data_IF_936322190783
#
_entry.id   IF_936322190783
#
_cell.length_a   1.000
_cell.length_b   1.000
_cell.length_c   1.000
_cell.angle_alpha   90.00
_cell.angle_beta   90.00
_cell.angle_gamma   90.00
#
_symmetry.space_group_name_H-M   'P 1'
#
loop_
_entity.id
_entity.type
_entity.pdbx_description
1 polymer ?
#
# COMPACT_ATOMS: atom_id res chain seq x y z
N UNK A 1 -7.89 -40.93 -7.40
CA UNK A 1 -7.66 -40.57 -6.45
C UNK A 1 -6.66 -39.23 -5.85
N UNK A 2 -6.83 -37.80 -6.52
CA UNK A 2 -5.98 -36.80 -5.94
C UNK A 2 -4.79 -36.91 -6.47
N UNK A 3 -4.15 -36.00 -7.60
CA UNK A 3 -2.86 -35.56 -8.18
C UNK A 3 -2.86 -34.35 -7.54
N UNK A 4 -1.59 -34.43 -6.80
CA UNK A 4 -0.89 -33.35 -6.29
C UNK A 4 0.47 -32.67 -7.76
N UNK A 5 -0.35 -31.46 -7.98
CA UNK A 5 1.06 -30.58 -8.53
C UNK A 5 0.71 -28.99 -8.07
N UNK A 6 1.84 -28.60 -7.17
CA UNK A 6 2.52 -27.44 -7.38
C UNK A 6 2.92 -27.35 -6.21
N UNK A 7 4.51 -27.44 -6.15
CA UNK A 7 5.29 -26.90 -5.78
C UNK A 7 5.76 -26.55 -6.67
N UNK A 8 6.01 -24.70 -6.69
CA UNK A 8 6.33 -24.11 -7.25
C UNK A 8 7.53 -22.87 -6.59
N UNK A 9 9.06 -22.72 -6.33
CA UNK A 9 9.78 -22.59 -5.81
C UNK A 9 9.30 -20.86 -5.26
N UNK A 10 9.35 -20.61 -3.90
CA UNK A 10 8.88 -19.17 -3.60
C UNK A 10 10.40 -18.85 -3.46
N UNK A 11 11.44 -18.67 -4.84
CA UNK A 11 12.44 -18.13 -4.76
C UNK A 11 13.16 -16.97 -5.94
N UNK A 12 11.87 -16.12 -5.63
CA UNK A 12 12.36 -14.39 -6.52
C UNK A 12 12.11 -13.73 -4.93
N UNK A 13 11.21 -13.70 -4.60
CA UNK A 13 10.90 -12.94 -3.41
C UNK A 13 12.22 -11.82 -2.92
N UNK A 14 13.41 -12.51 -3.22
CA UNK A 14 14.39 -11.93 -1.97
C UNK A 14 15.39 -10.92 -2.99
N UNK A 15 15.44 -10.34 -4.55
CA UNK A 15 16.35 -10.34 -5.47
C UNK A 15 16.27 -9.19 -5.84
N UNK A 16 15.16 -8.02 -5.64
CA UNK A 16 15.12 -6.80 -6.43
C UNK A 16 14.89 -5.64 -5.27
N UNK A 17 15.25 -5.89 -4.13
CA UNK A 17 14.88 -4.55 -2.97
C UNK A 17 16.49 -4.81 -2.04
N UNK A 18 17.65 -4.96 -2.44
CA UNK A 18 18.96 -4.98 -2.02
C UNK A 18 19.44 -4.27 -2.92
N UNK A 19 19.28 -3.03 -2.66
CA UNK A 19 20.22 -1.25 -2.71
C UNK A 19 19.91 -0.18 -2.83
N UNK A 20 19.51 0.36 -1.73
CA UNK A 20 19.65 1.72 -1.65
C UNK A 20 19.72 2.17 0.36
N UNK A 21 20.62 1.92 1.10
CA UNK A 21 20.86 2.35 2.20
C UNK A 21 22.06 3.30 2.34
N UNK A 22 21.80 4.53 2.03
CA UNK A 22 22.77 5.45 2.94
C UNK A 22 22.06 7.08 3.15
N UNK A 23 22.20 7.16 4.57
CA UNK A 23 22.30 8.41 5.08
C UNK A 23 21.84 9.85 4.47
N UNK A 24 20.82 10.72 5.55
CA UNK A 24 21.53 11.33 6.34
C UNK A 24 20.27 12.13 7.37
N UNK A 25 20.93 13.13 8.00
CA UNK A 25 20.07 13.55 9.20
C UNK A 25 19.95 14.76 9.11
N UNK A 26 19.14 16.03 9.16
CA UNK A 26 18.80 17.35 9.13
C UNK A 26 17.81 17.89 8.23
N UNK A 27 16.59 17.98 8.82
CA UNK A 27 16.36 19.79 8.17
C UNK A 27 15.19 19.69 9.53
N UNK A 28 14.82 20.59 10.25
CA UNK A 28 13.70 21.02 10.66
C UNK A 28 13.06 21.85 10.21
N UNK A 29 11.77 22.14 10.07
CA UNK A 29 10.83 22.50 10.33
C UNK A 29 10.12 23.51 8.61
N UNK A 30 10.56 23.25 7.71
CA UNK A 30 9.89 23.69 6.42
C UNK A 30 9.37 22.79 5.61
N UNK A 31 8.43 22.71 4.48
CA UNK A 31 8.06 21.27 3.83
C UNK A 31 6.65 20.79 3.53
N UNK A 32 5.81 21.79 3.95
CA UNK A 32 4.00 20.97 3.83
C UNK A 32 4.44 20.29 2.59
N UNK A 33 4.83 20.39 1.68
CA UNK A 33 5.10 20.26 0.28
C UNK A 33 5.65 18.91 -0.07
N UNK A 34 7.38 18.76 0.65
CA UNK A 34 7.93 17.36 0.59
C UNK A 34 7.35 16.71 1.92
N UNK A 35 6.27 16.79 2.68
CA UNK A 35 5.82 15.73 3.62
C UNK A 35 5.16 14.78 2.51
N UNK A 36 5.06 14.81 1.52
CA UNK A 36 4.50 13.82 0.10
C UNK A 36 4.82 13.15 0.19
N UNK A 37 5.95 13.79 -0.89
CA UNK A 37 7.13 13.41 -1.65
C UNK A 37 8.52 12.55 -1.07
N UNK A 38 8.39 12.89 0.62
CA UNK A 38 8.91 12.43 1.50
C UNK A 38 8.33 11.01 1.76
N UNK A 39 7.17 10.98 2.18
CA UNK A 39 6.36 10.02 2.23
C UNK A 39 6.66 9.06 1.37
N UNK A 40 6.08 9.36 -0.02
CA UNK A 40 6.68 8.51 -1.64
C UNK A 40 7.83 7.59 -1.61
N UNK A 41 8.85 8.59 -1.00
CA UNK A 41 9.69 8.10 -1.06
C UNK A 41 10.88 6.92 0.09
N UNK A 42 10.18 7.34 1.03
CA UNK A 42 10.22 6.54 2.28
C UNK A 42 8.90 5.43 2.56
N UNK A 43 8.35 5.07 2.23
CA UNK A 43 6.95 4.06 2.14
C UNK A 43 7.74 2.77 1.97
N UNK A 44 8.38 1.72 2.53
CA UNK A 44 8.76 0.48 2.52
C UNK A 44 7.61 -0.40 2.91
N UNK A 45 7.49 -1.32 1.73
CA UNK A 45 6.50 -2.99 1.80
C UNK A 45 7.01 -3.75 2.32
N UNK A 46 6.57 -4.08 3.66
CA UNK A 46 7.73 -5.32 4.62
C UNK A 46 7.14 -6.52 4.42
N UNK A 47 5.47 -6.79 4.03
CA UNK A 47 4.67 -7.80 4.45
C UNK A 47 3.19 -7.50 3.43
N UNK A 48 3.32 -8.33 1.90
CA UNK A 48 2.27 -7.66 1.16
C UNK A 48 1.38 -9.20 1.50
N UNK A 49 0.19 -8.69 1.23
CA UNK A 49 -0.88 -9.83 1.20
C UNK A 49 -0.69 -11.13 0.75
N UNK A 50 -0.91 -11.96 0.64
CA UNK A 50 -0.86 -13.30 0.19
C UNK A 50 -1.81 -13.65 -0.82
N UNK A 51 -3.36 -13.37 -0.72
CA UNK A 51 -4.28 -13.35 -1.40
C UNK A 51 -3.90 -12.29 -3.04
N UNK A 52 -3.64 -13.12 -4.44
CA UNK A 52 -3.79 -11.83 -5.26
C UNK A 52 -5.10 -11.50 -5.10
N UNK A 53 -5.05 -10.11 -5.56
CA UNK A 53 -6.27 -9.03 -5.64
C UNK A 53 -7.05 -9.24 -7.05
N UNK A 54 -8.21 -9.71 -6.79
CA UNK A 54 -9.33 -10.00 -8.25
C UNK A 54 -9.03 -8.37 -9.11
N UNK A 55 -8.50 -8.11 -9.88
CA UNK A 55 -8.32 -7.18 -10.67
C UNK A 55 -9.20 -6.44 -11.23
N UNK A 56 -10.60 -7.15 -11.46
CA UNK A 56 -11.50 -6.39 -11.92
C UNK A 56 -12.44 -6.78 -10.76
N UNK A 57 -11.88 -6.64 -9.38
CA UNK A 57 -13.16 -6.89 -8.33
C UNK A 57 -13.30 -6.28 -7.01
N UNK A 58 -13.85 -6.22 -5.90
CA UNK A 58 -12.94 -5.90 -5.06
C UNK A 58 -11.90 -5.83 -4.37
N UNK A 59 -10.84 -5.29 -3.91
CA UNK A 59 -9.62 -5.43 -3.28
C UNK A 59 -10.57 -5.20 -1.57
N UNK A 60 -9.75 -6.17 -0.49
CA UNK A 60 -10.32 -5.18 0.57
C UNK A 60 -8.64 -6.33 1.66
N UNK A 61 -8.01 -5.98 2.06
CA UNK A 61 -6.88 -6.09 3.10
C UNK A 61 -6.49 -5.21 4.24
N UNK A 62 -6.45 -6.30 5.52
CA UNK A 62 -6.17 -5.31 6.65
C UNK A 62 -4.32 -4.54 6.62
N UNK A 63 -4.27 -3.62 7.14
CA UNK A 63 -3.03 -3.35 7.09
C UNK A 63 -2.59 -2.85 8.73
N UNK A 64 -1.39 -2.95 9.05
CA UNK A 64 -0.46 -2.64 9.85
C UNK A 64 0.58 -1.72 9.32
N UNK A 65 0.42 -0.40 9.38
CA UNK A 65 1.70 0.58 9.54
C UNK A 65 2.23 0.99 10.42
N UNK A 66 3.53 0.85 10.26
CA UNK A 66 4.51 1.37 11.49
C UNK A 66 5.30 2.32 10.72
N UNK A 67 5.48 2.90 12.09
CA UNK A 67 6.16 4.58 11.55
C UNK A 67 7.26 4.73 13.20
N UNK A 68 8.15 5.50 12.80
CA UNK A 68 9.35 5.59 14.21
C UNK A 68 8.51 7.27 14.44
N UNK A 69 8.23 7.61 15.13
CA UNK A 69 8.15 9.34 16.14
C UNK A 69 8.98 10.04 15.92
N UNK A 70 8.91 11.41 14.89
CA UNK A 70 10.03 12.04 14.47
C UNK A 70 10.79 12.92 15.77
N UNK A 71 9.86 12.91 16.90
CA UNK A 71 9.85 13.66 17.94
C UNK A 71 10.60 13.07 19.19
N UNK A 72 10.53 11.25 19.03
CA UNK A 72 11.17 11.05 20.12
C UNK A 72 11.58 9.62 19.71
N UNK A 73 12.85 9.59 20.09
CA UNK A 73 14.02 8.50 20.20
C UNK A 73 13.17 7.08 20.75
N UNK A 74 13.33 5.96 19.82
CA UNK A 74 12.97 4.75 20.23
C UNK A 74 11.21 4.58 20.72
N UNK A 75 10.28 5.80 19.64
CA UNK A 75 9.05 5.66 19.72
C UNK A 75 8.67 5.46 18.54
N UNK A 76 7.82 4.08 18.86
CA UNK A 76 7.17 3.58 17.49
C UNK A 76 5.56 3.92 17.33
N UNK A 77 4.88 4.12 16.45
CA UNK A 77 3.64 3.87 15.84
C UNK A 77 3.12 3.27 15.46
N UNK A 78 2.34 1.97 15.66
CA UNK A 78 1.84 1.68 14.82
C UNK A 78 -0.26 1.50 14.59
N UNK A 79 -0.52 1.90 13.33
CA UNK A 79 -1.96 1.95 12.94
C UNK A 79 -1.69 0.96 12.23
N UNK A 80 -3.14 0.06 12.40
CA UNK A 80 -4.05 -0.55 12.48
C UNK A 80 -5.30 -0.20 11.92
N UNK A 81 -6.01 -1.30 10.60
CA UNK A 81 -7.29 -1.02 10.03
C UNK A 81 -7.13 -2.02 8.33
N UNK A 82 -8.28 -1.39 7.89
CA UNK A 82 -8.91 -2.29 6.98
C UNK A 82 -8.76 -1.27 5.80
N UNK A 83 -8.47 -1.37 4.20
CA UNK A 83 -9.06 -0.85 2.99
C UNK A 83 -9.77 -1.91 2.44
N UNK A 84 -10.65 -0.51 1.55
CA UNK A 84 -11.53 -1.17 0.53
C UNK A 84 -11.12 -0.65 -0.57
N UNK A 85 -10.61 -1.17 -1.87
CA UNK A 85 -10.71 -0.45 -3.15
C UNK A 85 -11.73 -1.29 -4.15
N UNK A 86 -12.84 -0.85 -4.26
CA UNK A 86 -13.56 -1.30 -5.37
C UNK A 86 -14.00 -0.07 -6.72
N UNK A 87 -14.28 -1.11 -7.80
CA UNK A 87 -14.34 -0.06 -9.01
C UNK A 87 -16.11 0.11 -8.74
N UNK A 88 -16.56 1.27 -9.08
CA UNK A 88 -17.92 1.59 -9.05
C UNK A 88 -18.58 1.15 -9.89
N UNK A 89 -20.16 0.41 -9.69
CA UNK A 89 -20.95 -0.55 -10.46
C UNK A 89 -21.53 0.14 -11.49
N UNK A 90 -21.69 1.37 -11.62
CA UNK A 90 -22.35 2.59 -11.94
C UNK A 90 -21.23 3.73 -12.18
N UNK A 91 -20.73 3.78 -13.73
CA UNK A 91 -20.00 5.23 -13.89
C UNK A 91 -20.34 5.95 -15.17
N UNK A 92 -21.06 6.89 -15.12
CA UNK A 92 -21.21 7.58 -16.42
C UNK A 92 -20.18 7.84 -17.01
N UNK A 93 -20.08 8.14 -18.38
CA UNK A 93 -19.08 8.17 -19.14
C UNK A 93 -18.21 9.68 -18.98
N UNK A 94 -18.89 10.76 -18.11
CA UNK A 94 -18.04 11.88 -17.22
C UNK A 94 -17.57 11.59 -16.18
N UNK A 95 -17.55 10.53 -15.39
CA UNK A 95 -16.55 10.35 -14.27
C UNK A 95 -15.42 9.15 -14.45
N UNK A 96 -14.95 8.95 -15.59
CA UNK A 96 -14.19 7.69 -15.77
C UNK A 96 -12.75 8.28 -15.19
N UNK A 97 -12.48 9.25 -14.84
CA UNK A 97 -11.11 9.65 -14.47
C UNK A 97 -10.96 10.28 -12.86
N UNK A 98 -12.50 9.94 -12.16
CA UNK A 98 -12.37 10.24 -10.47
C UNK A 98 -11.99 8.79 -9.54
N UNK A 99 -10.87 9.90 -9.22
CA UNK A 99 -10.74 8.33 -7.82
C UNK A 99 -11.57 9.34 -6.76
N UNK A 100 -12.38 8.39 -5.88
CA UNK A 100 -12.96 8.64 -4.26
C UNK A 100 -12.07 8.24 -3.25
N UNK A 101 -11.86 8.92 -2.20
CA UNK A 101 -11.34 8.47 -0.76
C UNK A 101 -11.96 8.89 0.13
N UNK A 102 -12.41 7.76 0.66
CA UNK A 102 -13.49 7.76 1.93
C UNK A 102 -12.52 7.35 2.55
N UNK A 103 -12.64 7.91 3.62
CA UNK A 103 -12.05 8.00 5.21
C UNK A 103 -10.31 8.48 5.33
N UNK A 104 -10.06 9.16 4.39
CA UNK A 104 -8.44 9.49 3.76
C UNK A 104 -8.48 11.01 4.42
N UNK A 105 -7.65 11.96 4.76
CA UNK A 105 -7.05 12.83 5.05
C UNK A 105 -6.46 13.75 3.88
N UNK A 106 -6.66 15.03 4.08
CA UNK A 106 -5.93 15.82 3.15
C UNK A 106 -4.55 15.76 2.07
N UNK A 107 -3.65 15.17 3.01
CA UNK A 107 -2.58 15.21 2.55
C UNK A 107 -2.64 13.59 1.11
N UNK A 108 -3.57 13.29 1.29
CA UNK A 108 -3.85 11.56 0.78
C UNK A 108 -4.78 12.54 -0.47
N UNK A 109 -5.80 13.42 -0.29
CA UNK A 109 -6.27 13.87 -1.43
C UNK A 109 -5.44 14.50 -2.38
N UNK A 110 -4.40 15.42 -1.83
CA UNK A 110 -3.40 15.99 -2.27
C UNK A 110 -2.29 15.24 -3.16
N UNK A 111 -1.82 14.02 -3.08
CA UNK A 111 -1.14 13.29 -3.31
C UNK A 111 -2.07 12.74 -4.63
N UNK A 112 -3.26 12.49 -4.89
CA UNK A 112 -3.87 11.50 -5.77
C UNK A 112 -4.42 12.91 -6.52
N UNK A 113 -5.00 14.09 -6.65
CA UNK A 113 -4.62 15.55 -7.47
C UNK A 113 -3.13 15.50 -8.30
N UNK A 114 -2.01 15.27 -7.67
CA UNK A 114 -0.88 15.60 -8.37
C UNK A 114 -0.75 13.97 -9.27
N UNK A 115 -0.82 13.10 -8.75
CA UNK A 115 -0.70 12.06 -9.27
C UNK A 115 -1.66 11.62 -10.61
N UNK A 116 -2.75 12.92 -10.85
CA UNK A 116 -3.74 13.05 -11.77
C UNK A 116 -3.38 14.42 -12.95
N UNK A 117 -2.57 15.36 -12.08
CA UNK A 117 -1.51 15.91 -13.18
C UNK A 117 -0.51 15.01 -14.30
N UNK A 118 0.23 14.17 -13.25
CA UNK A 118 0.74 13.34 -13.87
C UNK A 118 0.56 12.28 -14.92
N UNK A 119 -1.07 11.94 -14.83
CA UNK A 119 -1.74 10.62 -15.80
C UNK A 119 -1.79 10.32 -16.93
N UNK A 120 -0.39 10.53 -17.74
CA UNK A 120 -0.55 9.84 -18.94
C UNK A 120 -0.74 8.55 -19.01
N UNK A 121 -0.61 7.15 -17.47
CA UNK A 121 -0.18 5.82 -17.57
C UNK A 121 -0.62 5.20 -16.47
N UNK A 122 -1.82 6.14 -15.72
CA UNK A 122 -2.03 5.45 -14.49
C UNK A 122 -3.50 4.46 -14.51
N UNK A 123 -3.67 3.49 -14.80
CA UNK A 123 -4.87 2.44 -14.79
C UNK A 123 -6.06 2.77 -13.94
N UNK A 124 -5.19 2.66 -12.91
CA UNK A 124 -6.42 3.22 -11.63
C UNK A 124 -6.82 4.32 -11.70
N UNK A 125 -6.86 5.57 -12.10
CA UNK A 125 -7.45 6.50 -12.48
C UNK A 125 -8.36 6.40 -13.41
N UNK A 126 -8.06 5.45 -14.78
CA UNK A 126 -8.87 5.16 -15.45
C UNK A 126 -10.38 4.57 -15.47
N UNK A 127 -10.21 3.39 -14.55
CA UNK A 127 -11.06 2.90 -14.08
C UNK A 127 -11.92 3.45 -12.67
N UNK A 128 -11.93 4.20 -12.39
CA UNK A 128 -12.53 5.39 -11.78
C UNK A 128 -12.56 4.32 -10.10
N UNK A 129 -11.70 3.90 -9.39
CA UNK A 129 -11.53 3.11 -8.27
C UNK A 129 -12.39 4.06 -7.10
N UNK A 130 -12.58 3.44 -6.30
CA UNK A 130 -12.91 3.80 -4.67
C UNK A 130 -12.67 2.87 -4.25
N UNK A 131 -11.73 3.86 -3.10
CA UNK A 131 -10.83 3.56 -1.55
C UNK A 131 -11.59 4.34 -0.66
N UNK A 132 -11.54 2.96 0.54
CA UNK A 132 -12.28 3.39 1.79
C UNK A 132 -11.05 3.13 2.92
N UNK A 133 -10.72 3.65 3.72
CA UNK A 133 -10.13 3.38 4.79
C UNK A 133 -11.09 3.50 6.28
N UNK A 134 -11.22 2.20 6.62
CA UNK A 134 -12.28 2.12 8.33
C UNK A 134 -11.28 1.79 9.50
N UNK A 135 -11.96 1.86 10.06
CA UNK A 135 -11.79 0.82 11.58
C UNK A 135 -9.72 1.07 12.20
N UNK A 136 -9.72 2.40 12.03
CA UNK A 136 -8.29 2.44 12.49
C UNK A 136 -8.14 2.69 13.48
N UNK A 137 -7.09 2.34 14.42
CA UNK A 137 -6.84 1.94 15.61
C UNK A 137 -4.96 2.42 15.74
N UNK A 138 -4.89 2.83 16.88
CA UNK A 138 -3.52 3.50 16.72
C UNK A 138 -3.06 3.23 18.34
N UNK A 139 -2.18 2.45 18.08
CA UNK A 139 -0.79 2.09 19.54
C UNK A 139 0.31 2.62 19.42
N UNK A 140 1.03 3.14 20.36
CA UNK A 140 2.13 3.89 20.87
C UNK A 140 2.92 2.84 21.64
N UNK A 141 4.16 2.13 21.07
CA UNK A 141 5.02 1.68 22.02
C UNK A 141 6.76 1.90 21.97
N UNK A 142 6.98 1.99 23.00
CA UNK A 142 8.31 2.17 23.55
C UNK A 142 9.53 0.91 23.14
N UNK A 143 9.74 1.17 21.40
CA UNK A 143 10.78 -0.10 21.05
C UNK A 143 11.13 0.77 20.06
N UNK A 144 12.37 -0.64 19.39
CA UNK A 144 13.03 -0.09 18.14
C UNK A 144 11.93 -0.31 16.53
N UNK A 145 12.50 0.17 15.96
CA UNK A 145 11.47 0.22 14.97
C UNK A 145 11.03 -1.34 14.41
N UNK A 146 12.84 -2.11 14.45
CA UNK A 146 12.90 -3.07 13.96
C UNK A 146 12.50 -4.51 14.68
N UNK A 147 12.61 -4.00 15.89
CA UNK A 147 11.91 -4.59 17.15
C UNK A 147 10.39 -4.74 16.67
N UNK A 148 9.47 -3.72 16.92
CA UNK A 148 8.15 -3.65 16.18
C UNK A 148 7.98 -4.62 15.10
N UNK A 149 8.68 -4.03 14.00
CA UNK A 149 8.36 -5.07 12.59
C UNK A 149 8.89 -6.04 12.73
N UNK A 150 9.14 -6.88 13.86
CA UNK A 150 9.66 -8.26 13.54
C UNK A 150 8.78 -8.78 14.15
N UNK A 151 7.99 -8.39 15.77
CA UNK A 151 6.76 -8.49 16.07
C UNK A 151 5.30 -8.57 15.53
N UNK A 152 5.36 -7.53 14.56
CA UNK A 152 3.94 -7.49 14.29
C UNK A 152 3.90 -8.57 12.62
N UNK A 153 5.63 -9.00 11.89
CA UNK A 153 4.98 -9.97 11.07
C UNK A 153 5.39 -11.39 11.78
N UNK A 154 5.53 -11.81 12.94
CA UNK A 154 5.13 -12.90 13.48
C UNK A 154 4.01 -13.00 14.24
N UNK A 155 3.21 -11.78 14.72
CA UNK A 155 1.93 -11.57 14.38
C UNK A 155 1.03 -12.06 13.61
N UNK A 156 0.86 -11.45 12.29
CA UNK A 156 0.37 -11.81 10.77
C UNK A 156 0.35 -13.31 10.70
N UNK A 157 2.02 -13.64 10.83
CA UNK A 157 2.16 -15.29 10.35
C UNK A 157 1.41 -16.02 11.11
N UNK A 158 1.53 -15.99 12.99
CA UNK A 158 0.69 -16.98 13.10
C UNK A 158 -0.79 -16.67 13.33
N UNK A 159 -1.61 -15.72 12.93
CA UNK A 159 -2.92 -15.46 12.69
C UNK A 159 -3.52 -16.02 11.48
N UNK A 160 -2.22 -16.89 10.97
CA UNK A 160 -2.59 -17.09 9.55
C UNK A 160 -3.78 -16.03 8.39
N UNK A 161 -3.37 -15.00 8.62
CA UNK A 161 -4.39 -13.95 8.04
C UNK A 161 -3.89 -13.99 6.40
N UNK A 162 -4.08 -14.10 5.20
CA UNK A 162 -3.97 -13.85 3.74
C UNK A 162 -3.96 -12.71 3.42
N UNK A 163 -4.77 -11.78 4.50
CA UNK A 163 -4.73 -10.77 3.78
C UNK A 163 -4.11 -9.51 4.86
N UNK A 164 -2.98 -9.61 5.61
CA UNK A 164 -2.41 -8.76 6.19
C UNK A 164 -1.35 -8.24 5.49
N UNK A 165 -1.55 -6.95 5.27
CA UNK A 165 0.08 -6.14 4.64
C UNK A 165 0.58 -5.35 6.25
N UNK A 166 2.02 -5.49 6.06
CA UNK A 166 2.58 -4.65 6.95
C UNK A 166 3.76 -3.64 6.26
N UNK A 167 3.42 -2.38 6.53
CA UNK A 167 4.17 -1.17 5.64
C UNK A 167 5.19 -0.44 6.85
N UNK A 168 5.59 -0.14 6.13
CA UNK A 168 6.52 0.89 6.73
C UNK A 168 6.78 2.01 6.22
N UNK A 169 6.54 3.45 6.88
CA UNK A 169 6.08 4.73 6.44
C UNK A 169 6.36 5.45 7.40
N UNK A 170 6.23 7.06 6.99
CA UNK A 170 6.49 8.11 7.85
C UNK A 170 4.85 8.38 8.66
N UNK A 171 5.09 8.75 10.14
CA UNK A 171 3.96 9.32 10.83
C UNK A 171 3.17 10.44 10.11
N UNK A 172 3.55 11.45 9.59
CA UNK A 172 3.23 12.61 9.65
C UNK A 172 2.40 11.94 7.98
N UNK A 173 2.43 11.68 7.33
CA UNK A 173 1.91 11.58 6.02
C UNK A 173 1.58 9.94 5.21
N UNK A 174 1.09 8.72 6.65
CA UNK A 174 1.22 7.69 7.06
C UNK A 174 -0.26 7.40 6.03
N UNK A 175 -1.26 7.69 5.42
CA UNK A 175 -1.96 8.09 4.58
C UNK A 175 -2.03 8.03 3.16
N UNK A 176 -0.56 8.70 3.10
CA UNK A 176 -0.14 8.99 1.24
C UNK A 176 0.73 7.45 1.43
N UNK A 177 1.53 6.93 2.63
CA UNK A 177 2.18 5.63 2.40
C UNK A 177 0.94 4.52 1.95
N UNK A 178 -0.16 4.47 2.81
CA UNK A 178 -0.64 3.58 2.39
C UNK A 178 -1.97 3.87 0.95
N UNK A 179 -2.22 4.76 0.62
CA UNK A 179 -2.60 5.19 -0.25
C UNK A 179 -1.31 4.73 -1.48
N UNK A 180 -0.20 5.01 -1.60
CA UNK A 180 0.75 4.80 -2.79
C UNK A 180 0.61 3.14 -2.76
N UNK A 181 1.25 2.56 -1.24
CA UNK A 181 1.14 1.08 -1.53
C UNK A 181 -0.34 0.41 -2.44
N UNK A 182 -1.40 0.95 -2.05
CA UNK A 182 -2.37 0.39 -2.87
C UNK A 182 -2.88 0.17 -4.04
N UNK A 183 -2.38 1.41 -4.35
CA UNK A 183 -2.45 2.10 -5.80
C UNK A 183 -1.23 1.45 -6.82
N UNK A 184 0.18 1.10 -6.06
CA UNK A 184 1.38 0.07 -6.71
C UNK A 184 0.25 -1.51 -6.49
N UNK A 185 0.11 -2.09 -5.56
CA UNK A 185 -0.50 -3.00 -5.27
C UNK A 185 -1.50 -3.44 -6.37
N UNK A 186 -2.32 -2.56 -7.30
CA UNK A 186 -3.58 -2.73 -7.78
C UNK A 186 -3.12 -2.90 -9.43
N UNK A 187 -1.97 -1.79 -9.48
CA UNK A 187 -1.31 -1.39 -10.49
C UNK A 187 -0.24 -2.52 -11.22
N UNK A 188 0.30 -3.47 -10.45
CA UNK A 188 1.13 -4.52 -10.50
C UNK A 188 0.07 -5.86 -10.76
N UNK A 189 -1.25 -6.02 -10.03
CA UNK A 189 -2.04 -7.00 -10.28
C UNK A 189 -2.77 -6.74 -12.01
N UNK A 190 -2.86 -5.55 -12.49
CA UNK A 190 -3.54 -5.14 -13.38
C UNK A 190 -2.82 -5.40 -14.58
N UNK A 191 -1.14 -5.14 -14.39
CA UNK A 191 -0.92 -5.61 -15.32
C UNK A 191 -0.13 -7.39 -15.80
N UNK A 192 -0.16 -8.00 -14.99
CA UNK A 192 0.52 -9.50 -14.70
C UNK A 192 -1.34 -10.12 -15.14
N UNK A 193 -2.44 -9.38 -14.99
CA UNK A 193 -3.43 -9.93 -15.55
C UNK A 193 -3.53 -9.93 -17.06
N UNK A 194 -3.19 -8.74 -17.61
CA UNK A 194 -3.01 -7.97 -18.71
C UNK A 194 -2.41 -9.05 -20.17
N UNK A 195 -1.75 -9.53 -19.43
CA UNK A 195 -0.77 -10.68 -20.26
C UNK A 195 -1.18 -11.99 -20.27
N UNK A 196 -1.91 -12.11 -19.22
CA UNK A 196 -3.31 -13.63 -19.17
C UNK A 196 -4.39 -13.12 -19.76
N UNK A 197 -4.53 -12.13 -20.12
CA UNK A 197 -5.97 -11.66 -21.42
C UNK A 197 -5.25 -12.13 -23.00
N UNK A 198 -4.14 -11.51 -22.96
CA UNK A 198 -3.85 -11.56 -24.42
C UNK A 198 -3.40 -13.46 -24.66
N UNK A 199 -2.75 -13.91 -23.71
CA UNK A 199 -3.00 -15.49 -24.23
C UNK A 199 -4.03 -16.23 -23.90
N UNK A 200 -5.38 -15.49 -23.16
CA UNK A 200 -6.60 -16.43 -23.41
C UNK A 200 -7.17 -15.76 -24.68
N UNK A 201 -6.73 -14.96 -25.30
CA UNK A 201 -7.88 -14.28 -26.70
C UNK A 201 -8.65 -13.05 -26.45
N UNK A 202 -8.88 -12.65 -25.30
CA UNK A 202 -10.20 -11.89 -25.17
C UNK A 202 -9.71 -10.59 -25.50
N UNK A 203 -8.67 -9.94 -26.05
CA UNK A 203 -8.54 -8.23 -26.50
C UNK A 203 -8.03 -8.48 -28.07
#
# INVERSE_FOLDING_TARGET
>A
MADRPWAVDNLWITSFWILRRFRRILTCRILKQDDIEYAIENTQVILAPARQIATFGNTSFEFHLISELMDRVDQVRIRTGRIEAERPKILSPEYFHRMMLEGFGEKAQEYVERLREDARQIAVLRYGFQFRKSGVTEETVSATLQSVIDRTRRAVERAGDPNGAIIQGVDEAWEVCLLKFTIEMIERSAGENIGDFKRRGLI
#
